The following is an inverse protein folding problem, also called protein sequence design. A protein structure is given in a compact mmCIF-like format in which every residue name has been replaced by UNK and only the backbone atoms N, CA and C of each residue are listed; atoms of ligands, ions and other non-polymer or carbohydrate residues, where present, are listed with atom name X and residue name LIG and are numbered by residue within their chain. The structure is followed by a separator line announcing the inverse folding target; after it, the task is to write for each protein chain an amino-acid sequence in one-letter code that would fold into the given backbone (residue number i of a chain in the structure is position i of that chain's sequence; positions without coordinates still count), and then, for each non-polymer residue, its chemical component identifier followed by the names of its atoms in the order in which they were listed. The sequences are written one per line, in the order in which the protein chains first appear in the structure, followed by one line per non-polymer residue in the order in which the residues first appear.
data_IF_430049351612
#
_entry.id   IF_430049351612
#
_cell.length_a   1.000
_cell.length_b   1.000
_cell.length_c   1.000
_cell.angle_alpha   90.00
_cell.angle_beta   90.00
_cell.angle_gamma   90.00
#
_symmetry.space_group_name_H-M   'P 1'
#
loop_
_entity.id
_entity.type
_entity.pdbx_description
1 polymer ?
#
# COMPACT_ATOMS: atom_id res chain seq x y z
N UNK A 1 24.51 14.28 -27.64
CA UNK A 1 24.22 13.98 -29.18
C UNK A 1 22.26 14.87 -29.22
N UNK A 2 22.38 15.80 -29.89
CA UNK A 2 20.87 16.25 -30.26
C UNK A 2 19.89 15.06 -30.84
N UNK A 3 18.56 14.98 -30.04
CA UNK A 3 17.73 14.04 -30.46
C UNK A 3 17.16 14.23 -31.96
N UNK A 4 16.75 13.23 -32.75
CA UNK A 4 16.75 13.63 -34.59
C UNK A 4 15.08 13.80 -34.35
N UNK A 5 14.50 14.27 -35.21
CA UNK A 5 13.05 14.54 -35.42
C UNK A 5 12.32 13.19 -35.43
N UNK A 6 12.77 11.95 -35.98
CA UNK A 6 12.02 11.20 -36.50
C UNK A 6 12.29 10.28 -34.79
N UNK A 7 13.37 10.33 -34.33
CA UNK A 7 13.52 9.86 -32.86
C UNK A 7 12.50 10.32 -31.97
N UNK A 8 12.24 11.53 -32.09
CA UNK A 8 11.64 12.41 -31.19
C UNK A 8 9.80 12.01 -31.66
N UNK A 9 9.83 12.10 -32.91
CA UNK A 9 8.23 11.18 -33.01
C UNK A 9 8.11 9.74 -32.97
N UNK A 10 8.79 9.17 -32.85
CA UNK A 10 8.69 7.57 -32.14
C UNK A 10 8.66 7.69 -30.85
N UNK A 11 9.28 8.40 -30.03
CA UNK A 11 9.04 8.44 -28.76
C UNK A 11 7.39 9.17 -28.38
N UNK A 12 7.17 10.19 -28.94
CA UNK A 12 5.65 10.45 -29.00
C UNK A 12 4.66 9.76 -29.35
N UNK A 13 4.64 8.63 -30.44
CA UNK A 13 3.73 7.70 -30.23
C UNK A 13 4.01 6.65 -29.67
N UNK A 14 5.30 6.52 -29.03
CA UNK A 14 5.22 5.23 -27.90
C UNK A 14 4.43 5.52 -26.70
N UNK A 15 4.67 6.64 -26.44
CA UNK A 15 3.57 7.21 -25.21
C UNK A 15 2.56 7.75 -25.38
N UNK A 16 2.17 8.27 -26.40
CA UNK A 16 0.53 7.95 -27.16
C UNK A 16 0.02 6.70 -26.54
N UNK A 17 0.63 5.34 -27.21
CA UNK A 17 0.47 4.48 -26.91
C UNK A 17 0.20 3.42 -25.46
N UNK A 18 0.92 4.74 -24.97
CA UNK A 18 1.47 3.57 -23.31
C UNK A 18 0.16 4.50 -22.79
N UNK A 19 -0.29 5.90 -22.80
CA UNK A 19 -1.41 6.20 -21.61
C UNK A 19 -2.94 5.25 -22.70
N UNK A 20 -2.91 4.89 -23.59
CA UNK A 20 -4.40 4.44 -23.90
C UNK A 20 -4.15 2.61 -23.50
N UNK A 21 -3.35 2.19 -22.99
CA UNK A 21 -3.59 0.93 -21.88
C UNK A 21 -4.10 1.27 -20.79
N UNK A 22 -4.17 0.26 -20.19
CA UNK A 22 -4.44 -0.06 -18.42
C UNK A 22 -3.68 -1.24 -18.26
N UNK A 23 -2.49 -1.01 -17.87
CA UNK A 23 -2.09 -1.81 -17.17
C UNK A 23 -3.01 -2.31 -16.15
N UNK A 24 -3.85 -2.29 -15.33
CA UNK A 24 -4.72 -2.87 -14.75
C UNK A 24 -6.05 -3.53 -15.02
N UNK A 25 -6.33 -4.73 -15.06
CA UNK A 25 -7.79 -5.13 -15.55
C UNK A 25 -8.55 -4.07 -15.01
N UNK A 26 -9.51 -3.58 -15.75
CA UNK A 26 -10.76 -2.93 -15.79
C UNK A 26 -12.06 -3.94 -15.13
N UNK A 27 -12.66 -3.84 -13.92
CA UNK A 27 -13.73 -4.63 -13.54
C UNK A 27 -14.81 -3.99 -13.01
N UNK A 28 -15.88 -4.51 -13.23
CA UNK A 28 -16.66 -3.88 -12.32
C UNK A 28 -16.76 -4.18 -10.84
N UNK A 29 -16.73 -3.26 -10.01
CA UNK A 29 -16.55 -3.52 -8.52
C UNK A 29 -17.52 -3.89 -7.86
N UNK A 30 -17.20 -4.67 -7.13
CA UNK A 30 -17.80 -5.23 -5.77
C UNK A 30 -18.68 -4.63 -5.04
N UNK A 31 -19.90 -4.66 -3.89
CA UNK A 31 -20.04 -4.49 -3.10
C UNK A 31 -19.37 -3.46 -1.89
N UNK A 32 -18.11 -4.52 -1.67
CA UNK A 32 -17.31 -4.38 -0.63
C UNK A 32 -15.81 -3.97 -1.35
N UNK A 33 -15.68 -3.53 -2.33
CA UNK A 33 -14.36 -2.62 -2.89
C UNK A 33 -15.15 -1.30 -3.38
N UNK A 34 -16.70 -0.85 -3.40
CA UNK A 34 -17.28 0.44 -3.52
C UNK A 34 -17.47 0.93 -1.74
N UNK A 35 -17.65 -0.09 -0.75
CA UNK A 35 -17.91 0.49 0.05
C UNK A 35 -16.43 0.87 1.39
N UNK A 36 -15.08 0.78 0.37
CA UNK A 36 -14.02 1.31 0.82
C UNK A 36 -13.24 0.26 1.40
N UNK A 37 -13.18 -0.51 2.28
CA UNK A 37 -12.91 -1.97 3.26
C UNK A 37 -12.59 -3.17 2.54
N UNK A 38 -12.43 -3.34 0.91
CA UNK A 38 -12.18 -4.64 0.94
C UNK A 38 -11.10 -5.56 1.16
N UNK A 39 -10.56 -4.89 1.77
CA UNK A 39 -9.08 -5.88 2.39
C UNK A 39 -9.00 -6.21 4.00
N UNK A 40 -10.04 -5.36 4.80
CA UNK A 40 -10.22 -5.60 6.11
C UNK A 40 -10.23 -7.16 6.18
N UNK A 41 -9.33 -7.69 7.36
CA UNK A 41 -9.61 -8.88 7.56
C UNK A 41 -10.94 -9.00 8.57
N UNK A 42 -11.28 -8.28 9.50
CA UNK A 42 -12.15 -8.44 10.65
C UNK A 42 -13.47 -8.43 9.32
N UNK A 43 -13.44 -7.60 8.24
CA UNK A 43 -15.10 -7.40 7.53
C UNK A 43 -15.41 -8.37 6.37
N UNK A 44 -13.94 -9.21 6.20
CA UNK A 44 -13.82 -10.67 5.21
C UNK A 44 -14.56 -11.59 6.63
N UNK A 45 -14.19 -11.68 7.85
CA UNK A 45 -14.45 -12.58 8.65
C UNK A 45 -15.90 -12.49 9.11
N UNK A 46 -16.48 -11.42 8.73
CA UNK A 46 -17.78 -10.96 8.84
C UNK A 46 -18.51 -11.75 8.41
N UNK A 47 -18.42 -11.58 6.65
CA UNK A 47 -18.89 -12.30 5.98
C UNK A 47 -19.12 -13.67 5.52
N UNK A 48 -17.80 -14.53 6.00
CA UNK A 48 -17.44 -15.83 6.25
C UNK A 48 -18.30 -16.40 6.89
N UNK A 49 -18.07 -15.75 8.84
CA UNK A 49 -19.18 -15.90 9.49
C UNK A 49 -21.12 -15.99 9.22
N UNK A 50 -21.64 -15.08 8.19
CA UNK A 50 -22.35 -15.62 7.75
C UNK A 50 -22.66 -16.58 6.84
N UNK A 51 -21.68 -16.81 6.64
CA UNK A 51 -22.17 -17.66 5.16
C UNK A 51 -21.75 -19.17 6.19
N UNK A 52 -21.11 -19.00 7.16
CA UNK A 52 -20.84 -20.79 7.81
C UNK A 52 -21.53 -20.93 9.13
N UNK A 53 -22.71 -19.73 9.38
CA UNK A 53 -23.44 -20.13 10.46
C UNK A 53 -24.73 -20.84 9.93
N UNK A 54 -25.71 -21.52 10.38
CA UNK A 54 -26.91 -22.15 10.16
C UNK A 54 -28.34 -20.89 10.77
N UNK A 55 -27.83 -20.04 10.97
CA UNK A 55 -28.54 -19.22 12.55
C UNK A 55 -29.79 -18.19 10.89
N UNK A 56 -29.17 -18.07 10.26
CA UNK A 56 -29.98 -17.87 8.74
C UNK A 56 -30.18 -18.82 7.87
N UNK A 57 -31.43 -19.56 7.62
CA UNK A 57 -31.10 -20.66 6.53
C UNK A 57 -31.24 -20.36 5.13
N UNK A 58 -29.84 -19.92 4.80
CA UNK A 58 -29.46 -19.61 3.26
C UNK A 58 -28.85 -20.79 2.60
N UNK A 59 -28.86 -22.17 2.92
CA UNK A 59 -28.48 -23.39 2.52
C UNK A 59 -27.11 -23.51 1.87
N UNK A 60 -26.34 -22.79 2.55
CA UNK A 60 -25.04 -22.75 2.59
C UNK A 60 -23.96 -22.88 3.87
N UNK A 61 -24.32 -23.00 5.27
CA UNK A 61 -23.44 -23.57 6.30
C UNK A 61 -23.19 -24.66 5.59
N UNK A 62 -23.28 -25.98 4.96
CA UNK A 62 -22.78 -27.01 5.70
C UNK A 62 -22.07 -27.26 4.35
N UNK A 63 -22.33 -26.77 2.68
CA UNK A 63 -21.27 -26.90 1.75
C UNK A 63 -19.71 -25.78 2.08
N UNK A 64 -19.54 -24.59 2.60
CA UNK A 64 -19.03 -23.68 3.04
C UNK A 64 -18.12 -24.73 4.28
N UNK A 65 -18.24 -25.36 5.23
CA UNK A 65 -17.72 -26.19 5.81
C UNK A 65 -16.95 -27.27 5.28
N UNK A 66 -18.02 -28.17 4.51
CA UNK A 66 -17.44 -29.00 3.78
C UNK A 66 -16.41 -29.03 3.10
N UNK A 67 -16.92 -27.52 2.02
CA UNK A 67 -15.89 -27.46 0.83
C UNK A 67 -13.82 -26.70 1.88
N UNK A 68 -14.41 -26.24 3.09
CA UNK A 68 -13.34 -26.11 3.63
C UNK A 68 -12.21 -27.18 4.30
N UNK A 69 -13.35 -28.25 4.37
CA UNK A 69 -12.52 -29.30 5.28
C UNK A 69 -12.12 -30.30 4.01
N UNK A 70 -12.67 -30.41 2.62
CA UNK A 70 -12.21 -30.69 1.96
C UNK A 70 -10.63 -30.25 1.40
N UNK A 71 -10.87 -29.05 0.83
CA UNK A 71 -9.32 -28.34 1.07
C UNK A 71 -8.29 -28.59 1.83
N UNK A 72 -8.63 -28.79 3.15
CA UNK A 72 -7.50 -29.39 4.26
C UNK A 72 -7.63 -30.74 4.47
N UNK A 73 -8.20 -31.60 4.07
CA UNK A 73 -7.88 -33.29 4.14
C UNK A 73 -7.90 -34.20 2.53
N UNK A 74 -8.02 -33.77 1.33
CA UNK A 74 -8.38 -33.79 0.67
C UNK A 74 -9.63 -34.62 0.13
N UNK A 75 -9.65 -34.83 -1.26
CA UNK A 75 -11.25 -35.09 -1.61
C UNK A 75 -11.95 -36.77 -1.46
N UNK A 76 -10.29 -37.60 -1.08
CA UNK A 76 -10.46 -39.11 -0.72
C UNK A 76 -10.97 -39.22 0.18
N UNK A 77 -10.48 -38.25 1.70
CA UNK A 77 -10.96 -38.47 2.57
C UNK A 77 -12.77 -38.13 3.42
N UNK A 78 -13.55 -38.30 2.04
CA UNK A 78 -15.07 -38.37 1.64
C UNK A 78 -15.70 -39.42 2.57
N UNK A 79 -15.14 -39.92 3.45
CA UNK A 79 -15.79 -40.73 4.01
C UNK A 79 -16.02 -40.86 5.84
N UNK A 80 -16.17 -38.95 6.31
CA UNK A 80 -17.17 -38.79 7.21
C UNK A 80 -18.44 -38.45 6.83
N UNK A 81 -19.55 -39.11 7.58
CA UNK A 81 -20.39 -39.17 8.07
C UNK A 81 -21.19 -37.92 8.41
N UNK A 82 -21.50 -36.88 7.86
CA UNK A 82 -22.44 -35.46 7.87
C UNK A 82 -21.92 -34.59 9.15
N UNK A 83 -20.62 -33.98 8.60
CA UNK A 83 -20.05 -33.22 10.08
C UNK A 83 -20.74 -32.23 9.83
N UNK A 84 -22.44 -32.15 8.92
CA UNK A 84 -22.20 -30.88 8.36
C UNK A 84 -23.32 -29.84 8.97
N UNK A 85 -23.74 -30.37 10.25
CA UNK A 85 -24.66 -29.30 10.75
C UNK A 85 -23.42 -28.21 12.17
N UNK A 86 -23.28 -27.61 11.51
CA UNK A 86 -22.87 -26.05 12.32
C UNK A 86 -23.87 -25.94 13.22
N UNK A 87 -22.93 -26.19 14.64
CA UNK A 87 -24.19 -25.95 16.06
C UNK A 87 -23.27 -24.40 16.22
N UNK A 88 -22.53 -23.89 16.18
CA UNK A 88 -22.24 -22.61 16.19
C UNK A 88 -20.49 -22.08 15.80
N UNK A 89 -20.92 -20.58 15.46
CA UNK A 89 -19.80 -19.35 14.74
C UNK A 89 -19.17 -18.39 15.43
N UNK A 90 -18.03 -18.69 15.96
CA UNK A 90 -17.24 -17.23 16.78
C UNK A 90 -16.60 -16.64 16.04
N UNK A 91 -16.84 -15.13 15.88
CA UNK A 91 -15.42 -14.11 15.60
C UNK A 91 -14.87 -14.04 16.78
N UNK A 92 -13.73 -13.53 16.45
CA UNK A 92 -12.68 -12.53 17.74
C UNK A 92 -12.54 -13.35 18.60
N UNK A 93 -12.63 -14.72 18.92
CA UNK A 93 -12.64 -15.46 19.50
C UNK A 93 -11.22 -14.76 21.37
N UNK A 94 -11.58 -14.57 22.06
CA UNK A 94 -10.10 -14.25 22.98
C UNK A 94 -9.61 -15.11 23.74
N UNK A 95 -8.38 -15.37 23.29
CA UNK A 95 -7.40 -16.22 24.05
C UNK A 95 -7.11 -15.96 25.59
N UNK A 96 -7.31 -16.71 26.83
CA UNK A 96 -6.54 -16.22 28.05
C UNK A 96 -5.51 -15.26 28.21
N UNK A 97 -5.01 -15.56 27.42
CA UNK A 97 -3.45 -14.17 27.16
C UNK A 97 -4.16 -13.00 26.28
N UNK A 98 -5.02 -13.20 26.21
CA UNK A 98 -5.72 -11.71 25.53
C UNK A 98 -4.99 -11.45 23.62
N UNK A 99 -4.93 -12.65 23.39
CA UNK A 99 -5.03 -13.12 22.12
C UNK A 99 -6.54 -13.09 21.38
N UNK A 100 -6.27 -12.79 19.56
CA UNK A 100 -7.75 -13.31 19.38
C UNK A 100 -7.67 -14.00 18.07
N UNK A 101 -8.49 -15.02 18.14
CA UNK A 101 -8.89 -16.20 17.11
C UNK A 101 -10.05 -15.74 15.88
N UNK A 102 -9.41 -15.37 14.76
CA UNK A 102 -10.42 -14.89 13.63
C UNK A 102 -11.89 -15.30 13.74
N UNK A 103 -11.88 -16.81 13.60
CA UNK A 103 -13.20 -17.51 13.39
C UNK A 103 -12.93 -18.79 14.37
N UNK A 104 -13.77 -19.20 14.82
CA UNK A 104 -14.41 -20.67 15.58
C UNK A 104 -14.57 -21.33 15.03
N UNK A 105 -15.40 -22.69 14.13
CA UNK A 105 -16.67 -23.08 13.80
C UNK A 105 -16.76 -24.39 14.72
N UNK A 106 -18.07 -24.66 15.70
CA UNK A 106 -18.06 -25.64 16.37
C UNK A 106 -19.52 -26.46 15.30
N UNK A 107 -18.86 -27.68 15.14
CA UNK A 107 -19.83 -29.27 14.89
C UNK A 107 -20.12 -30.14 15.70
N UNK A 108 -20.63 -31.06 15.65
CA UNK A 108 -20.94 -32.01 16.43
C UNK A 108 -19.69 -32.71 17.25
N UNK A 109 -18.51 -32.92 16.36
CA UNK A 109 -17.62 -33.70 16.41
C UNK A 109 -16.37 -32.90 15.89
N UNK A 110 -16.26 -31.70 15.51
CA UNK A 110 -14.96 -30.91 15.39
C UNK A 110 -14.85 -29.50 15.62
N UNK A 111 -14.22 -28.89 16.08
CA UNK A 111 -13.95 -28.04 15.75
C UNK A 111 -12.64 -27.10 15.42
N UNK A 112 -12.90 -26.20 14.55
CA UNK A 112 -12.44 -25.82 13.43
C UNK A 112 -11.88 -23.69 13.75
N UNK A 113 -10.82 -23.82 13.71
CA UNK A 113 -10.00 -22.72 14.06
C UNK A 113 -9.08 -21.98 13.02
N UNK A 114 -9.79 -20.55 12.85
CA UNK A 114 -9.44 -19.99 11.50
C UNK A 114 -8.89 -18.71 11.76
N UNK A 115 -7.41 -18.37 11.38
CA UNK A 115 -6.66 -17.54 11.22
C UNK A 115 -6.93 -16.76 10.02
N UNK A 116 -7.41 -15.67 9.74
CA UNK A 116 -7.99 -15.22 8.44
C UNK A 116 -7.32 -14.21 8.12
N UNK A 117 -6.06 -14.09 6.92
CA UNK A 117 -5.11 -13.11 6.53
C UNK A 117 -5.22 -12.72 5.27
N UNK A 118 -5.32 -11.31 5.05
CA UNK A 118 -5.64 -10.55 3.83
C UNK A 118 -3.83 -9.96 3.65
N UNK A 119 -3.61 -8.79 4.17
CA UNK A 119 -2.37 -8.15 4.12
C UNK A 119 -1.35 -8.56 4.86
N UNK A 120 -1.97 -9.01 6.16
CA UNK A 120 -0.88 -9.00 7.53
C UNK A 120 -0.28 -10.04 7.32
N UNK A 121 0.93 -10.44 7.67
CA UNK A 121 1.94 -11.32 8.02
C UNK A 121 1.40 -11.74 9.38
N UNK A 122 2.22 -12.71 9.82
CA UNK A 122 1.65 -14.24 10.85
C UNK A 122 2.61 -14.06 11.93
N UNK A 123 3.77 -13.56 11.32
CA UNK A 123 4.84 -13.41 12.78
C UNK A 123 4.27 -12.91 14.33
N UNK A 124 3.35 -12.31 14.61
CA UNK A 124 2.79 -11.76 15.56
C UNK A 124 1.49 -12.13 16.10
N UNK A 125 1.21 -13.41 15.59
CA UNK A 125 0.08 -14.24 16.01
C UNK A 125 1.10 -15.66 16.97
N UNK A 126 0.34 -15.98 18.35
CA UNK A 126 0.52 -17.30 18.75
C UNK A 126 -0.28 -17.77 18.58
N UNK A 127 0.08 -18.99 17.68
CA UNK A 127 -0.98 -20.22 16.94
C UNK A 127 -0.59 -21.10 18.39
N UNK A 128 0.54 -21.27 18.94
CA UNK A 128 0.20 -21.95 19.68
C UNK A 128 -0.69 -21.89 20.96
N UNK A 129 -0.69 -20.79 21.37
CA UNK A 129 -2.12 -20.08 22.32
C UNK A 129 -3.13 -20.90 22.02
N UNK A 130 -3.13 -20.46 20.52
CA UNK A 130 -4.71 -20.21 19.56
C UNK A 130 -5.15 -22.26 19.75
N UNK A 131 -4.30 -22.85 19.77
CA UNK A 131 -4.31 -24.52 19.60
C UNK A 131 -4.68 -24.71 21.26
N UNK A 132 -3.71 -24.33 22.16
CA UNK A 132 -3.63 -25.06 23.77
C UNK A 132 -5.26 -24.38 23.96
N UNK A 133 -5.90 -22.82 23.54
CA UNK A 133 -7.07 -22.50 24.16
C UNK A 133 -8.17 -23.71 23.72
N UNK A 134 -7.92 -23.59 22.18
CA UNK A 134 -9.26 -24.66 21.22
C UNK A 134 -9.44 -26.23 22.04
N UNK A 135 -8.45 -26.60 22.10
CA UNK A 135 -8.38 -27.73 22.66
C UNK A 135 -8.80 -28.00 24.25
N UNK A 136 -8.63 -26.75 24.90
CA UNK A 136 -9.00 -26.82 26.63
C UNK A 136 -10.39 -26.76 26.27
N UNK A 137 -11.59 -25.92 25.77
CA UNK A 137 -12.50 -25.13 25.34
C UNK A 137 -13.47 -26.48 24.72
N UNK A 138 -12.60 -27.06 23.86
CA UNK A 138 -13.75 -28.53 23.26
C UNK A 138 -12.80 -29.74 23.34
N UNK A 139 -12.65 -30.00 24.30
CA UNK A 139 -11.66 -31.07 24.53
C UNK A 139 -12.18 -32.36 23.80
N UNK A 140 -13.36 -32.59 23.50
CA UNK A 140 -14.25 -33.52 22.98
C UNK A 140 -14.31 -33.91 21.55
N UNK A 141 -13.61 -32.84 21.07
CA UNK A 141 -13.43 -32.91 19.45
C UNK A 141 -12.59 -32.98 19.11
N UNK A 142 -12.69 -33.17 17.58
CA UNK A 142 -11.25 -33.04 16.74
C UNK A 142 -11.05 -32.09 16.32
N UNK A 143 -9.52 -31.47 16.06
CA UNK A 143 -9.57 -30.20 15.75
C UNK A 143 -9.09 -30.04 14.18
N UNK A 144 -9.30 -28.62 13.65
CA UNK A 144 -8.45 -28.70 12.43
C UNK A 144 -8.39 -26.66 12.47
N UNK A 145 -7.17 -26.68 12.08
CA UNK A 145 -6.65 -25.20 12.68
C UNK A 145 -6.15 -24.88 10.93
N UNK A 146 -6.52 -23.46 10.90
CA UNK A 146 -6.52 -23.35 9.47
C UNK A 146 -6.11 -21.95 9.75
N UNK A 147 -5.09 -21.54 9.07
CA UNK A 147 -4.33 -20.12 8.13
C UNK A 147 -4.84 -20.04 7.04
N UNK A 148 -6.34 -19.55 6.92
CA UNK A 148 -7.13 -18.72 5.27
C UNK A 148 -6.49 -17.34 5.09
N UNK A 149 -5.53 -17.76 3.81
CA UNK A 149 -5.36 -16.36 3.12
C UNK A 149 -5.20 -16.15 1.64
N UNK A 150 -4.87 -14.54 1.11
CA UNK A 150 -4.84 -14.46 -0.21
C UNK A 150 -4.12 -15.69 -0.95
N UNK A 151 -2.77 -15.72 -0.68
CA UNK A 151 -1.66 -16.49 -1.31
C UNK A 151 -0.63 -16.95 0.02
N UNK A 152 0.28 -17.80 -0.41
CA UNK A 152 0.92 -18.20 0.66
C UNK A 152 1.89 -16.77 1.32
N UNK A 153 1.87 -17.08 2.33
CA UNK A 153 2.88 -16.45 3.83
C UNK A 153 3.72 -17.12 4.14
N UNK A 154 4.82 -15.93 4.37
CA UNK A 154 5.91 -16.49 5.39
C UNK A 154 5.51 -16.87 6.46
N UNK A 155 6.19 -18.60 6.73
CA UNK A 155 5.51 -18.97 8.37
C UNK A 155 6.77 -18.95 9.00
N UNK A 156 6.24 -18.17 10.07
CA UNK A 156 6.50 -17.84 11.83
C UNK A 156 7.30 -19.39 12.18
N UNK A 157 9.05 -18.76 12.99
CA UNK A 157 10.03 -19.81 13.08
C UNK A 157 9.25 -20.99 13.62
N UNK A 158 7.87 -20.80 14.74
CA UNK A 158 7.92 -22.13 15.49
C UNK A 158 6.17 -23.07 14.73
N UNK A 159 6.01 -22.27 13.03
CA UNK A 159 5.25 -23.06 11.92
C UNK A 159 4.86 -24.76 12.31
N UNK A 160 6.69 -25.29 12.24
CA UNK A 160 6.20 -26.70 12.34
C UNK A 160 6.09 -27.38 13.69
N UNK A 161 6.18 -26.63 14.92
CA UNK A 161 5.29 -27.01 15.90
C UNK A 161 4.18 -27.07 16.21
N UNK A 162 3.67 -25.97 15.27
CA UNK A 162 1.99 -26.04 15.11
C UNK A 162 1.10 -26.98 14.30
N UNK A 163 0.10 -27.08 14.67
CA UNK A 163 -1.55 -28.13 13.71
C UNK A 163 -1.66 -27.19 12.59
N UNK A 164 -0.98 -26.27 12.65
CA UNK A 164 -1.73 -25.00 11.48
C UNK A 164 -1.44 -26.11 10.23
N UNK A 165 -2.67 -25.66 9.22
CA UNK A 165 -2.70 -26.00 7.98
C UNK A 165 -2.25 -24.66 7.17
N UNK A 166 -1.83 -24.21 5.80
CA UNK A 166 -2.04 -23.09 5.72
C UNK A 166 -3.18 -23.63 4.03
N UNK A 167 -4.44 -22.53 4.16
CA UNK A 167 -4.98 -22.73 3.02
C UNK A 167 -5.16 -21.14 2.37
N UNK A 168 -5.54 -21.35 1.00
CA UNK A 168 -5.54 -20.06 0.07
C UNK A 168 -7.23 -20.27 -0.09
N UNK A 169 -7.34 -19.10 -0.24
CA UNK A 169 -8.80 -18.46 -0.87
C UNK A 169 -9.47 -19.24 -2.04
N UNK A 170 -8.23 -19.00 -2.88
CA UNK A 170 -8.51 -19.39 -4.11
C UNK A 170 -8.94 -20.97 -3.97
N UNK A 171 -7.71 -21.42 -3.50
CA UNK A 171 -7.80 -23.38 -3.45
C UNK A 171 -9.29 -23.75 -2.58
N UNK A 172 -10.17 -22.91 -1.43
CA UNK A 172 -11.23 -23.12 -0.50
C UNK A 172 -12.67 -22.55 -1.66
N UNK A 173 -12.24 -21.76 -2.57
CA UNK A 173 -13.32 -21.37 -3.24
C UNK A 173 -13.47 -22.20 -4.53
N UNK A 174 -12.36 -22.33 -5.35
CA UNK A 174 -12.69 -23.75 -6.09
C UNK A 174 -12.99 -24.94 -5.46
N UNK A 175 -12.87 -25.29 -4.70
CA UNK A 175 -14.05 -26.17 -3.87
C UNK A 175 -15.14 -26.29 -3.70
N UNK A 176 -15.48 -24.59 -3.21
CA UNK A 176 -16.70 -24.28 -2.75
C UNK A 176 -17.94 -24.25 -4.44
N UNK A 177 -17.36 -23.38 -5.68
CA UNK A 177 -17.40 -23.49 -6.60
C UNK A 177 -18.06 -24.49 -7.26
N UNK A 178 -17.11 -25.88 -6.72
CA UNK A 178 -17.68 -26.90 -7.45
C UNK A 178 -18.63 -27.59 -6.78
N UNK A 179 -19.18 -27.29 -5.69
CA UNK A 179 -20.85 -27.36 -4.73
C UNK A 179 -21.59 -26.99 -5.03
N UNK A 180 -21.24 -25.34 -5.62
CA UNK A 180 -22.38 -24.72 -5.76
C UNK A 180 -23.44 -24.92 -6.73
N UNK A 181 -23.57 -25.87 -7.67
CA UNK A 181 -24.36 -26.45 -8.41
C UNK A 181 -25.54 -27.10 -8.10
N UNK A 182 -25.10 -27.62 -6.97
CA UNK A 182 -25.98 -28.36 -6.16
C UNK A 182 -27.43 -27.65 -5.52
N UNK A 183 -26.60 -26.78 -4.93
CA UNK A 183 -27.20 -25.72 -3.52
C UNK A 183 -28.00 -24.53 -4.21
N UNK A 184 -27.13 -23.97 -5.22
CA UNK A 184 -28.33 -22.62 -6.20
C UNK A 184 -29.25 -22.32 -6.30
N UNK A 185 -30.13 -23.61 -6.61
CA UNK A 185 -31.82 -23.55 -6.95
C UNK A 185 -32.47 -23.80 -6.10
N UNK A 186 -32.05 -23.95 -4.58
CA UNK A 186 -32.38 -23.80 -3.64
C UNK A 186 -32.52 -22.42 -2.63
N UNK A 187 -31.29 -21.72 -2.79
CA UNK A 187 -30.56 -20.60 -2.37
C UNK A 187 -31.46 -19.36 -2.83
N UNK A 188 -31.74 -18.16 -1.87
CA UNK A 188 -32.25 -16.78 -1.96
C UNK A 188 -30.93 -16.30 -2.89
N UNK A 189 -31.90 -15.35 -4.13
CA UNK A 189 -31.13 -14.98 -5.50
C UNK A 189 -29.96 -14.14 -4.94
N UNK A 190 -30.31 -13.03 -3.36
CA UNK A 190 -29.81 -11.86 -3.02
C UNK A 190 -27.76 -12.72 -2.05
N UNK A 191 -28.11 -13.94 -1.63
CA UNK A 191 -27.33 -14.45 -0.90
C UNK A 191 -26.24 -15.13 -2.12
N UNK A 192 -27.04 -15.32 -2.98
CA UNK A 192 -25.80 -15.72 -4.39
C UNK A 192 -25.35 -14.30 -4.89
N UNK A 193 -26.03 -13.64 -4.51
CA UNK A 193 -24.84 -11.88 -5.13
C UNK A 193 -23.71 -11.96 -4.12
N UNK A 194 -24.39 -11.59 -2.61
CA UNK A 194 -23.42 -11.56 -1.49
C UNK A 194 -22.32 -12.75 -1.70
N UNK A 195 -22.53 -14.26 -2.03
CA UNK A 195 -21.40 -14.26 -2.31
C UNK A 195 -20.56 -14.41 -3.81
N UNK A 196 -20.96 -14.39 -4.75
CA UNK A 196 -20.46 -13.82 -5.85
C UNK A 196 -19.30 -12.57 -5.49
N UNK A 197 -19.54 -11.37 -4.99
CA UNK A 197 -19.22 -10.60 -4.33
C UNK A 197 -17.97 -10.54 -3.41
N UNK A 198 -18.09 -11.81 -2.25
CA UNK A 198 -17.13 -11.93 -1.68
C UNK A 198 -15.89 -12.61 -2.49
N UNK A 199 -16.01 -13.80 -3.24
CA UNK A 199 -15.34 -14.40 -4.31
C UNK A 199 -14.30 -13.43 -4.70
N UNK A 200 -15.21 -12.10 -5.43
CA UNK A 200 -14.91 -11.46 -6.71
C UNK A 200 -13.77 -10.41 -6.06
N UNK A 201 -13.99 -9.91 -4.75
CA UNK A 201 -13.39 -9.15 -4.08
C UNK A 201 -12.06 -9.77 -4.06
N UNK A 202 -12.38 -11.01 -3.20
CA UNK A 202 -10.75 -11.71 -2.73
C UNK A 202 -10.12 -11.86 -3.76
N UNK A 203 -10.31 -12.75 -4.96
CA UNK A 203 -9.97 -12.64 -6.63
C UNK A 203 -9.70 -11.68 -6.78
N UNK A 204 -10.24 -10.69 -6.78
CA UNK A 204 -9.44 -9.25 -7.27
C UNK A 204 -8.31 -8.92 -6.37
N UNK A 205 -8.30 -8.85 -4.86
CA UNK A 205 -7.13 -8.47 -4.15
C UNK A 205 -6.06 -9.43 -4.85
N UNK A 206 -5.97 -10.81 -5.09
CA UNK A 206 -4.98 -11.29 -5.56
C UNK A 206 -4.86 -10.69 -7.02
N UNK A 207 -5.45 -10.32 -7.80
CA UNK A 207 -5.05 -10.06 -9.51
C UNK A 207 -4.49 -8.55 -9.19
N UNK A 208 -5.17 -7.64 -8.41
CA UNK A 208 -4.56 -6.40 -8.49
C UNK A 208 -3.18 -5.97 -8.58
N UNK A 209 -2.40 -7.10 -8.50
CA UNK A 209 -0.83 -6.73 -8.37
C UNK A 209 -0.66 -7.03 -10.13
N UNK A 210 -1.42 -8.03 -10.63
CA UNK A 210 -1.26 -8.14 -11.84
C UNK A 210 -1.20 -7.43 -13.43
N UNK A 211 0.05 -7.39 -13.89
CA UNK A 211 -0.47 -6.72 -15.64
C UNK A 211 -1.26 -7.14 -16.51
N UNK A 212 -1.61 -6.58 -16.72
CA UNK A 212 -2.99 -6.79 -18.37
C UNK A 212 -1.69 -7.64 -19.66
N UNK A 213 -2.07 -8.70 -20.12
CA UNK A 213 -1.59 -9.32 -21.38
C UNK A 213 -1.31 -8.28 -22.11
N UNK A 214 -2.31 -7.57 -22.23
CA UNK A 214 -1.72 -6.21 -23.23
C UNK A 214 -1.03 -5.41 -23.05
N UNK A 215 -0.39 -5.46 -21.90
CA UNK A 215 0.23 -4.49 -21.38
C UNK A 215 2.10 -5.16 -21.31
N UNK A 216 1.77 -6.51 -20.83
CA UNK A 216 2.44 -7.50 -20.75
C UNK A 216 3.32 -7.58 -22.71
N UNK A 217 2.52 -7.55 -23.41
CA UNK A 217 3.15 -7.50 -24.67
C UNK A 217 3.42 -6.56 -25.74
N UNK A 218 2.91 -5.37 -24.95
CA UNK A 218 3.51 -4.18 -25.28
C UNK A 218 4.81 -3.76 -24.81
N UNK A 219 4.98 -4.27 -23.58
CA UNK A 219 6.27 -4.25 -22.86
C UNK A 219 7.28 -5.22 -23.88
N UNK A 220 7.05 -6.11 -23.95
CA UNK A 220 7.68 -7.13 -24.84
C UNK A 220 8.27 -6.41 -26.46
N UNK A 221 7.28 -6.37 -27.28
CA UNK A 221 7.72 -5.59 -28.21
C UNK A 221 8.26 -3.94 -28.49
N UNK A 222 8.13 -3.24 -27.44
CA UNK A 222 8.85 -1.83 -27.32
C UNK A 222 9.88 -1.78 -25.98
N UNK A 223 10.79 -3.22 -25.97
CA UNK A 223 11.37 -3.41 -24.43
C UNK A 223 12.63 -2.58 -24.83
N UNK A 224 13.15 -2.68 -26.16
CA UNK A 224 14.69 -1.29 -26.13
C UNK A 224 14.42 -0.06 -25.89
N UNK A 225 12.89 0.71 -26.41
CA UNK A 225 12.53 2.62 -26.70
C UNK A 225 12.43 2.56 -25.17
N UNK A 226 11.18 1.38 -24.18
CA UNK A 226 11.03 1.39 -22.94
C UNK A 226 12.30 1.33 -21.92
N UNK A 227 13.05 0.70 -22.10
CA UNK A 227 14.48 0.60 -21.27
C UNK A 227 15.12 1.92 -21.47
N UNK A 228 15.21 2.03 -22.54
CA UNK A 228 16.09 3.20 -23.00
C UNK A 228 15.55 5.08 -22.33
N UNK A 229 14.42 5.04 -22.65
CA UNK A 229 13.39 6.22 -21.47
C UNK A 229 13.94 5.93 -20.32
N UNK A 230 14.01 4.93 -19.45
CA UNK A 230 14.12 4.23 -18.44
C UNK A 230 15.43 4.69 -17.75
N UNK A 231 16.65 4.45 -18.53
CA UNK A 231 18.07 4.73 -18.11
C UNK A 231 17.94 6.45 -18.54
N UNK A 232 17.59 7.10 -19.66
CA UNK A 232 17.89 8.40 -19.98
C UNK A 232 17.02 9.63 -18.74
N UNK A 233 15.63 8.85 -18.53
CA UNK A 233 14.91 9.85 -17.69
C UNK A 233 14.90 9.22 -16.60
N UNK A 234 15.09 8.17 -15.83
CA UNK A 234 15.37 7.89 -14.45
C UNK A 234 16.60 7.59 -13.94
N UNK A 235 17.46 6.73 -14.69
CA UNK A 235 19.20 7.20 -14.24
C UNK A 235 19.98 8.39 -14.83
N UNK A 236 19.84 8.60 -15.61
CA UNK A 236 21.12 9.61 -16.42
C UNK A 236 20.03 11.56 -15.86
N UNK A 237 19.25 11.56 -15.97
CA UNK A 237 18.84 12.67 -15.65
C UNK A 237 18.74 13.22 -14.06
N UNK A 238 18.30 11.86 -13.42
CA UNK A 238 18.49 12.08 -11.69
C UNK A 238 19.77 12.06 -11.42
N UNK A 239 20.73 11.19 -12.16
CA UNK A 239 22.13 11.42 -11.70
C UNK A 239 23.01 13.04 -11.97
N UNK A 240 22.48 13.41 -13.15
CA UNK A 240 22.73 14.67 -13.69
C UNK A 240 22.14 16.07 -12.46
N UNK A 241 21.13 15.60 -12.25
CA UNK A 241 20.24 16.80 -11.15
C UNK A 241 21.03 16.59 -10.03
N UNK A 242 21.55 14.91 -8.98
CA UNK A 242 21.61 15.31 -8.35
C UNK A 242 23.87 15.32 -7.72
N UNK A 243 24.32 14.99 -8.79
CA UNK A 243 25.53 16.43 -9.27
C UNK A 243 25.50 18.20 -9.24
N UNK A 244 24.40 17.67 -10.02
CA UNK A 244 24.48 19.61 -9.84
C UNK A 244 24.14 20.30 -8.36
N UNK A 245 22.79 19.54 -7.71
CA UNK A 245 22.42 19.28 -6.25
C UNK A 245 24.06 19.40 -5.59
N UNK A 246 24.44 18.60 -5.63
CA UNK A 246 25.40 18.12 -4.48
C UNK A 246 27.14 19.57 -4.75
N UNK A 247 26.94 19.58 -5.91
CA UNK A 247 27.72 21.41 -6.46
C UNK A 247 27.71 22.12 -5.83
N UNK A 248 26.14 22.70 -5.72
CA UNK A 248 25.36 23.58 -5.06
C UNK A 248 25.94 23.45 -3.74
N UNK A 249 25.81 22.63 -2.72
CA UNK A 249 25.97 22.12 -1.39
C UNK A 249 27.44 22.14 -1.05
N UNK A 250 28.24 21.95 -1.94
CA UNK A 250 29.76 22.15 -1.98
C UNK A 250 30.24 23.69 -1.73
N UNK A 251 29.30 24.80 -2.39
CA UNK A 251 29.45 25.71 -2.92
C UNK A 251 28.95 26.62 -1.76
N UNK A 252 28.55 26.46 -0.04
CA UNK A 252 27.62 26.58 0.38
C UNK A 252 28.26 26.99 1.48
N UNK A 253 28.51 27.82 1.62
CA UNK A 253 28.72 28.26 3.45
C UNK A 253 28.06 28.22 4.52
N UNK A 254 27.93 26.88 5.39
CA UNK A 254 26.82 26.80 6.44
C UNK A 254 27.47 27.13 8.15
N UNK A 255 29.04 26.75 7.92
CA UNK A 255 29.45 27.75 8.79
C UNK A 255 29.56 28.96 10.36
N UNK A 256 29.13 28.20 11.32
CA UNK A 256 28.66 29.94 11.74
C UNK A 256 27.09 29.53 11.51
N UNK A 257 26.60 29.83 10.40
CA UNK A 257 24.68 29.86 9.88
C UNK A 257 23.94 29.06 10.89
N UNK A 258 24.25 27.80 11.98
CA UNK A 258 23.06 27.28 12.23
C UNK A 258 22.19 25.99 11.23
N UNK A 259 22.35 26.32 9.74
CA UNK A 259 22.01 25.67 9.35
C UNK A 259 22.40 24.09 8.91
N UNK A 260 21.99 23.30 8.66
CA UNK A 260 22.36 21.82 7.72
C UNK A 260 21.81 21.40 6.55
N UNK A 261 22.31 20.57 5.92
CA UNK A 261 21.93 20.29 4.48
C UNK A 261 21.51 18.69 4.96
N UNK A 262 20.19 18.26 4.16
CA UNK A 262 19.70 16.97 4.12
C UNK A 262 19.00 16.80 2.55
N UNK A 263 19.05 15.68 2.10
CA UNK A 263 18.66 15.29 0.52
C UNK A 263 17.05 14.57 0.81
N UNK A 264 16.35 15.11 -0.06
CA UNK A 264 15.02 13.93 0.13
C UNK A 264 15.23 13.51 -1.44
N UNK A 265 14.81 12.38 -1.80
CA UNK A 265 14.33 11.90 -3.30
C UNK A 265 13.03 10.60 -2.54
N UNK A 266 12.47 11.05 -3.78
CA UNK A 266 11.27 10.00 -3.73
C UNK A 266 11.39 8.67 -4.98
N UNK A 267 11.54 7.42 -4.64
CA UNK A 267 11.51 6.35 -5.82
C UNK A 267 10.09 6.68 -6.47
N UNK A 268 10.71 6.32 -8.05
CA UNK A 268 9.95 6.61 -9.01
C UNK A 268 9.58 7.49 -9.08
N UNK A 269 10.31 9.03 -8.92
CA UNK A 269 10.18 10.05 -9.40
C UNK A 269 11.21 10.73 -9.62
N UNK A 270 10.63 12.01 -10.95
CA UNK A 270 11.91 12.30 -11.73
C UNK A 270 12.09 13.70 -10.92
N UNK A 271 12.46 13.88 -9.49
CA UNK A 271 12.58 14.94 -8.54
C UNK A 271 13.86 14.63 -7.61
N UNK A 272 14.37 15.52 -7.96
CA UNK A 272 15.53 15.63 -6.12
C UNK A 272 15.38 17.25 -5.73
N UNK A 273 15.64 17.32 -4.17
CA UNK A 273 15.44 18.10 -3.19
C UNK A 273 16.60 18.41 -2.69
N UNK A 274 17.34 18.97 -2.41
CA UNK A 274 18.46 19.73 -1.39
C UNK A 274 17.74 20.65 -0.47
N UNK A 275 17.92 20.48 0.82
CA UNK A 275 17.33 21.04 1.42
C UNK A 275 18.28 21.57 2.86
N UNK A 276 18.49 22.99 3.00
CA UNK A 276 19.11 23.77 4.26
C UNK A 276 18.35 23.90 5.10
N UNK A 277 18.04 23.24 6.91
CA UNK A 277 17.55 23.44 7.55
C UNK A 277 17.73 23.84 8.36
N UNK A 278 17.59 24.32 9.37
CA UNK A 278 18.08 25.12 11.01
C UNK A 278 16.58 25.14 11.93
N UNK A 279 16.57 25.34 13.09
CA UNK A 279 15.27 25.69 14.30
C UNK A 279 15.94 26.67 14.21
N UNK A 280 14.50 27.58 14.60
CA UNK A 280 14.49 29.36 14.51
C UNK A 280 13.66 29.51 15.74
N UNK A 281 13.91 30.32 17.28
CA UNK A 281 13.28 30.60 17.88
C UNK A 281 12.52 31.86 17.64
N UNK A 282 11.22 32.13 17.41
CA UNK A 282 10.82 34.25 16.92
C UNK A 282 9.78 34.04 17.74
N UNK A 283 9.37 35.35 18.14
CA UNK A 283 7.63 35.49 19.02
C UNK A 283 7.42 34.48 20.09
N UNK A 284 8.41 33.86 20.76
CA UNK A 284 8.49 32.67 21.95
C UNK A 284 7.54 31.40 20.65
N UNK A 285 7.90 31.28 19.48
CA UNK A 285 7.85 30.17 18.56
C UNK A 285 8.74 29.36 18.53
N UNK A 286 8.70 28.23 18.41
CA UNK A 286 9.67 27.32 17.80
C UNK A 286 9.16 26.89 16.17
N UNK A 287 9.99 27.15 15.18
CA UNK A 287 9.73 26.58 13.66
C UNK A 287 10.88 26.52 13.34
N UNK A 288 11.03 25.01 12.21
CA UNK A 288 11.84 24.48 11.32
C UNK A 288 12.15 24.82 10.04
N UNK A 289 12.87 26.29 9.91
CA UNK A 289 12.61 26.59 8.46
C UNK A 289 13.46 25.97 7.81
N UNK A 290 13.39 25.34 6.50
CA UNK A 290 13.32 24.40 5.70
C UNK A 290 13.75 25.80 4.13
N UNK A 291 15.13 26.01 3.40
CA UNK A 291 15.40 26.45 2.50
C UNK A 291 15.99 25.21 1.27
N UNK A 292 14.36 24.89 0.37
CA UNK A 292 14.83 23.88 -0.78
C UNK A 292 15.14 23.55 -1.99
N UNK A 293 16.22 23.43 -2.46
CA UNK A 293 16.45 23.51 -4.16
C UNK A 293 15.83 22.32 -4.30
N UNK A 294 14.61 22.81 -5.16
CA UNK A 294 14.05 21.37 -6.10
C UNK A 294 14.28 21.40 -7.59
N UNK A 295 14.84 20.42 -7.72
CA UNK A 295 15.04 20.23 -9.26
C UNK A 295 14.18 18.88 -10.21
N UNK A 296 13.43 20.10 -11.43
CA UNK A 296 12.33 18.73 -11.82
C UNK A 296 12.71 18.90 -13.56
N UNK A 297 12.20 17.92 -14.36
CA UNK A 297 12.64 18.28 -15.92
C UNK A 297 12.00 19.79 -15.98
N UNK A 298 10.77 20.20 -15.92
CA UNK A 298 9.94 21.37 -15.99
C UNK A 298 10.32 22.34 -15.17
N UNK A 299 11.26 22.73 -14.40
CA UNK A 299 12.00 23.97 -13.43
C UNK A 299 12.69 23.35 -12.25
N UNK A 300 13.54 24.27 -12.53
CA UNK A 300 14.99 24.43 -10.68
C UNK A 300 14.23 25.44 -10.22
N UNK A 301 13.61 25.16 -8.50
CA UNK A 301 13.49 26.43 -7.85
C UNK A 301 14.21 26.25 -6.43
N UNK A 302 13.93 27.80 -5.76
CA UNK A 302 14.50 27.71 -4.46
C UNK A 302 12.50 28.21 -4.03
N UNK A 303 12.73 27.33 -2.59
CA UNK A 303 11.39 27.57 -1.50
C UNK A 303 11.73 28.03 -0.30
N UNK A 304 11.41 28.59 0.47
CA UNK A 304 11.40 28.34 2.06
C UNK A 304 9.94 27.63 2.31
N UNK A 305 10.08 26.94 3.54
CA UNK A 305 9.02 25.87 4.23
C UNK A 305 9.66 26.38 5.64
N UNK A 306 8.02 26.27 6.47
CA UNK A 306 7.82 26.18 7.39
C UNK A 306 7.99 24.38 7.71
N UNK A 307 8.88 23.54 8.59
CA UNK A 307 8.48 22.23 8.74
C UNK A 307 8.21 22.01 10.68
N UNK A 308 6.70 22.78 10.75
CA UNK A 308 6.42 22.14 11.68
C UNK A 308 5.43 23.35 12.32
N UNK A 309 4.06 22.40 12.58
CA UNK A 309 2.49 23.12 12.00
C UNK A 309 2.37 24.66 12.53
N UNK A 310 2.91 25.27 12.83
CA UNK A 310 3.35 26.81 13.95
C UNK A 310 2.26 27.60 12.49
N UNK A 311 1.67 28.58 13.47
CA UNK A 311 1.07 29.76 12.51
C UNK A 311 1.29 30.43 11.21
N UNK A 312 0.93 30.26 9.92
CA UNK A 312 1.58 30.60 9.40
C UNK A 312 1.94 32.53 8.97
N UNK A 313 0.74 33.08 9.82
CA UNK A 313 0.81 34.78 10.16
C UNK A 313 2.49 34.68 10.82
N UNK A 314 3.08 33.87 11.72
CA UNK A 314 4.23 33.95 12.42
C UNK A 314 5.32 33.69 11.54
N UNK A 315 5.13 32.61 10.80
CA UNK A 315 6.41 32.59 9.61
C UNK A 315 6.41 33.78 8.90
N UNK A 316 5.35 34.31 8.34
CA UNK A 316 5.36 35.01 6.86
C UNK A 316 5.80 36.30 7.60
N UNK A 317 5.95 36.64 9.02
CA UNK A 317 6.45 38.14 10.07
C UNK A 317 7.59 37.35 10.20
N UNK A 318 8.04 36.48 10.18
CA UNK A 318 9.73 36.53 10.26
C UNK A 318 10.46 36.49 9.28
N UNK A 319 9.55 35.86 7.98
CA UNK A 319 10.71 36.30 6.56
C UNK A 319 10.19 37.44 5.88
N UNK A 320 9.35 38.29 6.15
CA UNK A 320 9.08 39.84 6.45
C UNK A 320 10.23 40.35 7.02
N UNK A 321 10.52 40.24 8.16
CA UNK A 321 11.92 40.60 9.25
C UNK A 321 12.71 40.75 8.82
N UNK A 322 13.34 39.90 8.09
CA UNK A 322 14.57 39.39 7.44
C UNK A 322 14.72 39.32 6.00
N UNK A 323 13.93 39.34 4.94
CA UNK A 323 13.79 39.61 3.51
C UNK A 323 13.08 40.82 2.81
N UNK A 324 11.85 40.56 3.91
CA UNK A 324 11.24 41.95 3.07
C UNK A 324 9.65 41.68 2.80
N UNK A 325 8.38 42.10 2.50
CA UNK A 325 7.12 42.04 2.60
C UNK A 325 7.09 41.40 1.30
N UNK A 326 7.66 42.07 0.03
CA UNK A 326 7.71 41.41 -1.07
C UNK A 326 8.08 40.17 -1.67
N UNK A 327 8.94 39.38 -0.48
CA UNK A 327 9.30 38.02 -0.65
C UNK A 327 8.41 37.26 0.43
N UNK A 328 7.90 37.77 1.56
CA UNK A 328 6.92 37.09 2.44
C UNK A 328 5.44 36.95 1.87
N UNK A 329 5.01 37.68 1.33
CA UNK A 329 3.94 37.70 0.52
C UNK A 329 4.11 36.89 -0.40
N UNK A 330 4.83 36.19 -0.80
CA UNK A 330 4.93 35.36 -2.25
C UNK A 330 3.96 33.80 -1.74
N UNK A 331 3.40 33.08 -2.81
CA UNK A 331 2.70 32.13 -2.78
C UNK A 331 3.78 30.96 -2.92
N UNK A 332 3.30 29.86 -2.96
CA UNK A 332 3.97 28.73 -2.71
C UNK A 332 3.41 27.93 -4.01
N UNK A 333 3.90 26.86 -4.80
CA UNK A 333 3.75 26.37 -5.80
C UNK A 333 2.15 25.55 -5.39
N UNK A 334 1.27 25.78 -6.67
CA UNK A 334 0.31 25.39 -6.81
C UNK A 334 0.08 24.03 -6.00
N UNK A 335 0.71 22.89 -6.46
CA UNK A 335 1.05 21.66 -6.03
C UNK A 335 1.27 21.56 -4.92
N UNK A 336 1.58 22.22 -3.89
CA UNK A 336 2.00 22.32 -1.94
C UNK A 336 0.31 22.84 -1.54
N UNK A 337 0.31 22.17 -0.35
CA UNK A 337 -1.23 22.37 0.67
C UNK A 337 -0.76 23.20 1.95
N UNK A 338 0.93 23.19 1.81
CA UNK A 338 1.24 24.36 2.93
C UNK A 338 2.46 25.48 2.19
N UNK A 339 2.72 26.57 3.40
CA UNK A 339 2.53 27.75 3.30
C UNK A 339 3.87 28.12 2.83
N UNK A 340 4.54 27.50 2.12
CA UNK A 340 5.82 27.75 1.58
C UNK A 340 5.58 29.11 0.74
N UNK A 341 6.79 29.37 0.15
CA UNK A 341 7.49 30.80 -0.29
C UNK A 341 8.43 30.43 -1.34
N UNK A 342 8.13 30.77 -2.51
CA UNK A 342 8.82 30.86 -3.40
C UNK A 342 9.70 31.95 -3.81
N UNK A 343 11.14 31.47 -3.37
CA UNK A 343 12.15 32.75 -3.54
C UNK A 343 12.48 32.54 -4.93
N UNK A 344 13.20 31.80 -6.38
CA UNK A 344 14.08 32.20 -7.01
C UNK A 344 13.09 31.12 -8.03
N UNK A 345 13.23 31.20 -9.55
CA UNK A 345 13.38 29.92 -10.40
C UNK A 345 14.97 30.32 -11.18
N UNK A 346 15.50 29.30 -11.68
CA UNK A 346 16.76 28.77 -12.11
C UNK A 346 16.44 28.13 -13.48
N UNK A 347 16.84 28.68 -14.48
CA UNK A 347 16.98 27.80 -15.74
C UNK A 347 17.77 26.53 -15.59
N UNK A 348 17.47 25.28 -15.98
CA UNK A 348 17.92 24.49 -15.98
C UNK A 348 19.46 24.59 -16.29
N UNK A 349 19.88 25.36 -17.23
CA UNK A 349 21.36 25.14 -17.46
C UNK A 349 22.32 26.35 -16.77
N UNK A 350 21.42 26.94 -15.64
CA UNK A 350 21.93 27.89 -14.54
C UNK A 350 23.50 27.19 -13.76
N UNK A 351 24.09 28.12 -13.76
CA UNK A 351 25.34 27.10 -12.82
C UNK A 351 25.35 26.97 -11.55
N UNK A 352 25.69 25.96 -10.89
CA UNK A 352 25.60 25.52 -10.07
C UNK A 352 26.36 26.69 -8.55
N UNK A 353 27.29 27.58 -8.85
CA UNK A 353 27.78 28.73 -8.30
C UNK A 353 27.01 29.90 -8.30
N UNK A 354 25.95 30.38 -9.59
CA UNK A 354 25.00 31.49 -9.32
C UNK A 354 24.24 30.70 -8.60
N UNK A 355 23.56 29.59 -8.17
CA UNK A 355 22.45 29.40 -7.47
C UNK A 355 22.97 29.45 -5.99
N UNK A 356 24.08 29.16 -5.80
CA UNK A 356 25.29 29.04 -4.74
C UNK A 356 25.29 30.35 -4.20
N UNK A 357 25.40 31.26 -4.90
CA UNK A 357 25.58 33.14 -4.64
C UNK A 357 24.56 33.05 -4.16
N UNK A 358 23.30 32.82 -4.52
CA UNK A 358 21.73 33.15 -3.85
C UNK A 358 21.73 32.65 -2.64
N UNK A 359 22.09 31.12 -2.55
CA UNK A 359 21.76 30.61 -1.20
C UNK A 359 23.14 31.39 0.25
N UNK A 360 24.24 32.19 -0.49
CA UNK A 360 25.34 31.76 0.28
C UNK A 360 24.51 33.71 0.86
N UNK A 361 24.09 34.40 0.15
CA UNK A 361 23.48 35.50 0.39
C UNK A 361 22.33 35.53 0.98
N UNK A 362 21.35 34.37 0.96
CA UNK A 362 19.62 34.23 1.68
C UNK A 362 20.80 33.98 2.67
N UNK A 363 21.10 32.27 3.30
CA UNK A 363 21.19 32.11 4.16
C UNK A 363 21.47 32.40 5.71
N UNK A 364 22.83 33.51 5.77
CA UNK A 364 22.93 34.49 6.55
C UNK A 364 21.85 35.67 6.85
N UNK A 365 20.65 35.56 6.00
CA UNK A 365 19.50 36.71 6.43
C UNK A 365 18.27 35.86 7.16
N UNK A 366 18.43 34.81 7.25
CA UNK A 366 17.36 33.55 7.98
C UNK A 366 18.38 33.04 9.34
N UNK A 367 19.67 33.15 8.84
CA UNK A 367 20.36 32.51 10.68
C UNK A 367 20.29 33.76 11.84
#
# INVERSE_FOLDING_TARGET
MRITEDELTKVKELLSKFKDLDPIPKYMPTIFEISGYPHYEDVISNVLQFFLKSDYDHGFSSIFVESLLDTVDGEESSSMPSDSSVLNVEREVTTKKNNRIDLVIETENRCIAIENKIYHHLYHNDLQDYQDYIKREYPDHQYTFIVLSLGQKEKPEDWEENEFKFITYDAFFDQLEGRLDEVIPKADAKVGIYLRDLIKTIRNMNKRTQLTMEFINFLSENREEVESLYNNAFKKFKKEIEAKADEVEELVTLEGTGFSSSTYTEKGKLKYVRSFQRVVNWEGSEYKIQIKLRLTPKEYRMEIWDRKSTDEKIFRQFIESRLGSDIANREGHKDNRSGSIIIEYFDYGEKPEEVAEKLNDLIPKLA
#
